data_IF_652114284755
#
_entry.id   IF_652114284755
#
_cell.length_a   1.000
_cell.length_b   1.000
_cell.length_c   1.000
_cell.angle_alpha   90.00
_cell.angle_beta   90.00
_cell.angle_gamma   90.00
#
_symmetry.space_group_name_H-M   'P 1'
#
loop_
_entity.id
_entity.type
_entity.pdbx_description
1 polymer ?
#
# COMPACT_ATOMS: atom_id res chain seq x y z
N UNK A 1 -18.51 9.81 16.01
CA UNK A 1 -18.85 9.23 15.22
C UNK A 1 -19.56 7.81 15.83
N UNK A 2 -19.67 7.17 16.63
CA UNK A 2 -20.35 5.99 17.41
C UNK A 2 -20.49 5.84 18.74
N UNK A 3 -20.30 7.33 19.30
CA UNK A 3 -20.61 6.94 20.88
C UNK A 3 -21.78 7.06 20.88
N UNK A 4 -23.20 7.06 19.94
CA UNK A 4 -24.78 7.14 20.45
C UNK A 4 -25.09 5.94 19.96
N UNK A 5 -24.90 4.88 19.57
CA UNK A 5 -24.91 3.87 19.04
C UNK A 5 -25.14 2.37 20.16
N UNK A 6 -25.94 1.57 20.45
CA UNK A 6 -25.52 0.55 21.00
C UNK A 6 -25.66 -0.93 19.43
N UNK A 7 -24.52 -1.63 20.21
CA UNK A 7 -23.43 -2.37 18.82
C UNK A 7 -23.98 -1.93 17.51
N UNK A 8 -23.36 -0.87 17.33
CA UNK A 8 -23.19 -0.55 15.55
C UNK A 8 -22.23 -1.29 14.83
N UNK A 9 -22.34 -1.84 13.93
CA UNK A 9 -22.11 -1.85 12.77
C UNK A 9 -21.09 -1.29 11.43
N UNK A 10 -20.09 -1.48 11.51
CA UNK A 10 -19.45 -0.28 10.69
C UNK A 10 -18.53 -1.21 9.13
N UNK A 11 -18.41 -0.20 8.41
CA UNK A 11 -18.12 -0.43 7.17
C UNK A 11 -16.76 0.79 6.71
N UNK A 12 -15.74 0.94 6.44
CA UNK A 12 -14.77 1.33 5.72
C UNK A 12 -15.16 1.49 4.52
N UNK A 13 -15.53 2.36 3.70
CA UNK A 13 -15.44 2.27 2.32
C UNK A 13 -14.36 3.35 1.76
N UNK A 14 -13.25 2.47 1.11
CA UNK A 14 -12.14 3.82 0.41
C UNK A 14 -12.95 3.88 -0.94
N UNK A 15 -12.84 5.32 -1.48
CA UNK A 15 -13.45 6.06 -2.17
C UNK A 15 -12.37 6.47 -3.20
N UNK A 16 -12.73 6.41 -4.19
CA UNK A 16 -11.60 6.84 -5.61
C UNK A 16 -10.78 5.99 -6.12
N UNK A 17 -10.35 6.52 -7.38
CA UNK A 17 -10.04 5.52 -8.31
C UNK A 17 -8.15 5.33 -7.69
N UNK A 18 -8.11 6.38 -7.05
CA UNK A 18 -6.39 6.51 -6.61
C UNK A 18 -6.44 6.73 -5.03
N UNK A 19 -5.07 6.26 -4.12
CA UNK A 19 -5.64 5.71 -2.89
C UNK A 19 -4.15 6.58 -2.31
N UNK A 20 -3.66 7.37 -3.29
CA UNK A 20 -2.50 8.03 -2.76
C UNK A 20 -2.73 9.41 -3.26
N UNK A 21 -1.95 10.52 -2.81
CA UNK A 21 -1.18 11.74 -3.03
C UNK A 21 -0.60 11.83 -3.81
N UNK A 22 -0.82 12.93 -4.74
CA UNK A 22 0.53 12.73 -5.77
C UNK A 22 1.90 13.51 -5.28
N UNK A 23 1.63 14.52 -3.88
CA UNK A 23 2.97 14.42 -3.33
C UNK A 23 3.61 13.50 -2.83
N UNK A 24 2.95 12.63 -2.43
CA UNK A 24 3.55 11.07 -1.94
C UNK A 24 4.78 10.24 -2.86
N UNK A 25 3.39 10.81 -3.90
CA UNK A 25 4.13 10.11 -5.60
C UNK A 25 5.13 10.80 -5.71
N UNK A 26 5.60 12.29 -5.65
CA UNK A 26 6.17 12.59 -5.71
C UNK A 26 7.20 12.65 -5.00
N UNK A 27 7.33 12.67 -3.79
CA UNK A 27 8.25 12.01 -2.33
C UNK A 27 9.47 10.76 -2.90
N UNK A 28 8.06 9.87 -3.14
CA UNK A 28 8.56 8.33 -3.99
C UNK A 28 9.88 8.31 -5.01
N UNK A 29 9.34 9.22 -5.95
CA UNK A 29 9.90 9.38 -7.26
C UNK A 29 10.99 10.31 -6.98
N UNK A 30 11.55 10.80 -5.88
CA UNK A 30 12.26 11.61 -5.45
C UNK A 30 13.98 10.71 -5.05
N UNK A 31 12.36 9.93 -3.64
CA UNK A 31 13.69 8.93 -2.83
C UNK A 31 13.08 7.76 -2.27
N UNK A 32 12.96 7.06 -3.66
CA UNK A 32 12.57 5.93 -3.55
C UNK A 32 13.04 5.00 -2.05
N UNK A 33 11.67 4.92 -1.11
CA UNK A 33 12.25 3.69 0.16
C UNK A 33 11.31 2.56 -0.29
N UNK A 34 12.54 1.03 -0.17
CA UNK A 34 12.17 0.61 -0.07
C UNK A 34 11.21 -0.18 1.32
N UNK A 35 10.83 -0.91 1.25
CA UNK A 35 9.56 -1.53 2.16
C UNK A 35 9.19 -2.80 1.98
N UNK A 36 9.73 -3.11 3.24
CA UNK A 36 9.85 -5.04 3.45
C UNK A 36 8.02 -5.26 3.75
N UNK A 37 7.68 -4.57 4.42
CA UNK A 37 5.95 -4.82 4.98
C UNK A 37 5.24 -5.00 3.92
N UNK A 38 5.53 -3.98 2.73
CA UNK A 38 5.13 -3.94 1.33
C UNK A 38 5.05 -5.19 0.52
N UNK A 39 6.70 -5.79 0.28
CA UNK A 39 6.57 -7.10 -0.58
C UNK A 39 6.02 -7.96 0.16
N UNK A 40 6.01 -8.04 1.76
CA UNK A 40 5.13 -9.58 2.27
C UNK A 40 3.86 -9.55 2.28
N UNK A 41 2.88 -8.44 1.92
CA UNK A 41 1.50 -8.10 1.78
C UNK A 41 1.56 -8.20 0.09
N UNK A 42 2.25 -7.84 -0.81
CA UNK A 42 2.46 -8.50 -2.14
C UNK A 42 2.60 -9.38 -2.87
N UNK A 43 3.67 -10.37 -1.83
CA UNK A 43 3.68 -12.05 -1.72
C UNK A 43 2.43 -12.61 -1.65
N UNK A 44 1.75 -12.38 -0.28
CA UNK A 44 0.96 -13.15 0.25
C UNK A 44 -0.79 -13.21 -0.57
N UNK A 45 -0.58 -11.18 -1.75
CA UNK A 45 -1.88 -11.23 -2.30
C UNK A 45 -1.57 -12.19 -3.98
N UNK A 46 -0.42 -11.57 -4.55
CA UNK A 46 0.11 -12.42 -5.51
C UNK A 46 1.47 -12.61 -5.15
N UNK A 47 2.30 -13.55 -5.77
CA UNK A 47 3.75 -13.94 -5.82
C UNK A 47 4.01 -13.67 -7.22
N UNK A 48 3.79 -13.42 -7.90
CA UNK A 48 4.05 -12.65 -8.99
C UNK A 48 4.42 -11.76 -9.43
N UNK A 49 3.57 -10.70 -8.78
CA UNK A 49 4.10 -9.53 -9.06
C UNK A 49 4.70 -8.40 -8.49
N UNK A 50 5.94 -8.78 -7.30
CA UNK A 50 7.20 -8.09 -7.36
C UNK A 50 7.83 -8.26 -8.50
N UNK A 51 9.23 -7.88 -8.72
CA UNK A 51 10.01 -7.85 -9.77
C UNK A 51 11.21 -8.48 -9.28
N UNK A 52 12.05 -9.29 -10.16
CA UNK A 52 13.37 -9.62 -9.75
C UNK A 52 14.13 -9.56 -8.43
N UNK A 53 14.29 -7.94 -8.85
CA UNK A 53 15.17 -7.28 -7.97
C UNK A 53 14.20 -7.26 -6.89
N UNK A 54 13.02 -7.04 -6.96
CA UNK A 54 12.54 -6.60 -5.45
C UNK A 54 12.09 -7.90 -4.44
N UNK A 55 12.25 -9.14 -5.26
CA UNK A 55 12.20 -10.69 -4.62
C UNK A 55 13.67 -10.47 -4.33
N UNK A 56 15.05 -10.17 -4.62
CA UNK A 56 16.31 -10.45 -4.19
C UNK A 56 16.07 -9.39 -3.01
N UNK A 57 15.61 -7.87 -2.87
CA UNK A 57 16.09 -7.42 -2.02
C UNK A 57 14.72 -7.55 -0.76
N UNK A 58 14.02 -8.56 -0.88
CA UNK A 58 12.78 -8.67 -0.19
C UNK A 58 11.93 -7.79 0.33
N UNK A 59 11.98 -6.74 -0.76
CA UNK A 59 11.35 -5.16 -0.34
C UNK A 59 10.83 -4.65 -1.47
N UNK A 60 9.72 -3.98 -1.89
CA UNK A 60 9.11 -3.49 -3.27
C UNK A 60 9.90 -1.86 -2.77
N UNK A 61 9.64 -1.20 -3.80
CA UNK A 61 9.44 0.39 -3.71
C UNK A 61 7.95 1.02 -3.47
N UNK A 62 8.00 2.18 -2.52
CA UNK A 62 7.09 2.70 -2.14
C UNK A 62 5.87 2.94 -3.35
N UNK A 63 6.83 3.40 -4.37
CA UNK A 63 5.82 3.29 -5.81
C UNK A 63 4.80 2.67 -6.06
N UNK A 64 6.07 0.88 -6.51
CA UNK A 64 5.12 0.21 -6.58
C UNK A 64 3.73 -0.32 -5.63
N UNK A 65 4.22 0.09 -4.34
CA UNK A 65 3.31 -0.06 -3.26
C UNK A 65 1.71 0.68 -3.11
N UNK A 66 2.05 1.81 -4.14
CA UNK A 66 1.03 2.58 -3.81
C UNK A 66 -0.23 2.52 -5.35
N UNK A 67 0.49 1.90 -6.66
CA UNK A 67 0.09 1.52 -7.72
C UNK A 67 -0.92 0.41 -8.02
#
# INVERSE_FOLDING_TARGET
LLSDYVQPCVMDCKVGVRTYLEEELSKAKEKPKLRKDMYDKMIQIDSHAPTAEEHAAKAVTTLHGLA
#
